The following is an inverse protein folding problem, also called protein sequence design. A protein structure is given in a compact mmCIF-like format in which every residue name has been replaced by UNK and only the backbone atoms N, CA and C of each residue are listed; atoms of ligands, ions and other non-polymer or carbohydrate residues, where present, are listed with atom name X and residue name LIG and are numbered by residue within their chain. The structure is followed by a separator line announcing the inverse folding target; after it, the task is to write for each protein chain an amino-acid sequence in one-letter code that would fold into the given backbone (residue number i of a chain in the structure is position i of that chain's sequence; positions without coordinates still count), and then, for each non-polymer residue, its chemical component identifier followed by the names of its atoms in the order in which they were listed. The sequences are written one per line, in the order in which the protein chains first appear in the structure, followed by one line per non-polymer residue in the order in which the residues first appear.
data_IF_536779772066
#
_entry.id   IF_536779772066
#
_cell.length_a   1.000
_cell.length_b   1.000
_cell.length_c   1.000
_cell.angle_alpha   90.00
_cell.angle_beta   90.00
_cell.angle_gamma   90.00
#
_symmetry.space_group_name_H-M   'P 1'
#
loop_
_entity.id
_entity.type
_entity.pdbx_description
1 polymer ?
#
# COMPACT_ATOMS: atom_id res chain seq x y z
N UNK A 1 22.26 -46.25 -8.10
CA UNK A 1 23.37 -45.60 -9.17
C UNK A 1 22.69 -44.33 -9.23
N UNK A 2 23.51 -43.34 -9.21
CA UNK A 2 23.67 -42.12 -9.81
C UNK A 2 23.33 -41.48 -11.03
N UNK A 3 22.75 -40.74 -12.00
CA UNK A 3 23.32 -39.50 -12.48
C UNK A 3 22.09 -38.54 -12.69
N UNK A 4 23.04 -37.27 -12.75
CA UNK A 4 21.95 -35.82 -12.94
C UNK A 4 22.38 -35.69 -14.23
N UNK A 5 21.51 -34.69 -14.84
CA UNK A 5 21.50 -34.03 -15.97
C UNK A 5 20.39 -33.96 -16.82
N UNK A 6 19.85 -32.70 -17.39
CA UNK A 6 20.03 -31.07 -17.39
C UNK A 6 18.68 -30.41 -17.83
N UNK A 7 18.72 -29.04 -17.05
CA UNK A 7 18.23 -27.79 -17.59
C UNK A 7 18.13 -27.59 -19.03
N UNK A 8 16.72 -27.10 -19.47
CA UNK A 8 16.41 -25.67 -20.29
C UNK A 8 15.08 -25.12 -19.51
N UNK A 9 15.10 -24.41 -19.52
CA UNK A 9 15.40 -22.59 -19.82
C UNK A 9 14.45 -21.85 -20.88
N UNK A 10 13.73 -21.20 -20.59
CA UNK A 10 12.80 -20.09 -21.68
C UNK A 10 11.85 -19.07 -20.58
N UNK A 11 12.55 -17.99 -20.67
CA UNK A 11 12.12 -16.42 -20.81
C UNK A 11 11.15 -16.53 -19.77
N UNK A 12 11.59 -15.50 -18.78
CA UNK A 12 11.20 -13.91 -19.18
C UNK A 12 10.38 -13.28 -19.01
N UNK A 13 9.81 -13.28 -18.12
CA UNK A 13 8.89 -11.48 -17.76
C UNK A 13 9.12 -10.69 -16.56
N UNK A 14 10.12 -10.05 -16.41
CA UNK A 14 10.53 -8.54 -15.44
C UNK A 14 9.52 -8.49 -14.81
N UNK A 15 9.15 -8.17 -13.68
CA UNK A 15 8.71 -7.44 -12.81
C UNK A 15 9.47 -6.98 -12.17
N UNK A 16 10.69 -6.46 -12.23
CA UNK A 16 11.39 -5.73 -11.13
C UNK A 16 10.66 -4.33 -10.54
N UNK A 17 10.63 -4.37 -9.24
CA UNK A 17 10.04 -2.97 -8.81
C UNK A 17 11.07 -1.95 -8.70
N UNK A 18 10.60 -0.84 -9.99
CA UNK A 18 11.15 0.11 -10.24
C UNK A 18 11.65 0.79 -9.14
N UNK A 19 12.80 0.75 -8.33
CA UNK A 19 13.33 1.27 -7.20
C UNK A 19 14.38 2.57 -8.07
N UNK A 20 13.50 3.66 -7.53
CA UNK A 20 13.53 5.14 -8.37
C UNK A 20 15.10 5.76 -7.84
N UNK A 21 15.62 5.31 -8.99
CA UNK A 21 16.97 5.75 -8.92
C UNK A 21 17.47 7.28 -8.49
N UNK A 22 17.57 7.53 -7.46
CA UNK A 22 17.95 9.02 -7.09
C UNK A 22 18.87 10.32 -8.09
N UNK A 23 18.67 10.51 -9.66
CA UNK A 23 19.36 11.23 -9.79
C UNK A 23 18.93 12.36 -10.05
N UNK A 24 19.89 13.56 -9.88
CA UNK A 24 19.19 14.75 -10.04
C UNK A 24 18.93 15.06 -11.41
N UNK A 25 17.84 14.59 -12.20
CA UNK A 25 17.67 15.62 -13.21
C UNK A 25 16.08 16.07 -13.33
N UNK A 26 16.03 17.49 -13.75
CA UNK A 26 14.68 18.24 -13.89
C UNK A 26 13.62 17.42 -13.69
N UNK A 27 12.44 17.03 -12.90
CA UNK A 27 11.20 16.95 -13.10
C UNK A 27 10.54 17.35 -13.92
N UNK A 28 10.73 17.02 -15.36
CA UNK A 28 9.33 17.21 -15.91
C UNK A 28 7.92 16.66 -15.55
N UNK A 29 7.24 16.88 -14.86
CA UNK A 29 6.14 16.07 -14.36
C UNK A 29 5.71 15.17 -15.93
N UNK A 30 4.66 14.25 -15.14
CA UNK A 30 4.22 13.31 -16.12
C UNK A 30 2.91 13.77 -17.20
N UNK A 31 3.22 13.61 -18.04
CA UNK A 31 2.67 14.28 -19.58
C UNK A 31 1.01 13.65 -19.85
N UNK A 32 1.12 12.00 -18.80
CA UNK A 32 -0.22 11.72 -18.89
C UNK A 32 -1.02 11.09 -17.39
N UNK A 33 -1.91 11.92 -16.93
CA UNK A 33 -2.84 11.40 -16.37
C UNK A 33 -2.37 10.19 -15.32
N UNK A 34 -1.84 9.85 -14.64
CA UNK A 34 -2.26 8.11 -14.01
C UNK A 34 -3.59 8.22 -13.95
N UNK A 35 -4.34 7.07 -14.61
CA UNK A 35 -5.51 6.74 -13.55
C UNK A 35 -5.48 5.17 -12.56
N UNK A 36 -5.81 5.25 -11.72
CA UNK A 36 -5.87 3.55 -11.06
C UNK A 36 -7.12 3.37 -10.95
N UNK A 37 -7.50 2.31 -11.42
CA UNK A 37 -8.65 1.53 -11.01
C UNK A 37 -9.03 1.37 -9.60
N UNK A 38 -10.26 1.22 -8.83
CA UNK A 38 -10.18 1.12 -7.35
C UNK A 38 -9.72 -0.23 -7.30
N UNK A 39 -9.82 -1.52 -7.69
CA UNK A 39 -9.24 -2.84 -7.97
C UNK A 39 -7.43 -2.63 -8.03
N UNK A 40 -7.01 -1.96 -8.47
CA UNK A 40 -5.69 -2.04 -8.46
C UNK A 40 -5.10 -0.84 -6.71
N UNK A 41 -5.80 -0.06 -7.02
CA UNK A 41 -5.81 0.43 -5.10
C UNK A 41 -5.64 -0.28 -4.37
N UNK A 42 -7.27 -0.99 -4.34
CA UNK A 42 -7.19 -2.43 -3.16
C UNK A 42 -6.33 -2.94 -3.04
N UNK A 43 -5.47 -3.81 -4.31
CA UNK A 43 -4.84 -5.22 -4.26
C UNK A 43 -3.97 -4.42 -3.62
N UNK A 44 -3.33 -2.87 -3.68
CA UNK A 44 -2.20 -2.75 -3.22
C UNK A 44 -2.30 -1.93 -2.08
N UNK A 45 -3.12 -1.08 -1.54
CA UNK A 45 -3.34 -0.72 -0.39
C UNK A 45 -4.22 -1.51 1.11
N UNK A 46 -4.57 -2.51 0.85
CA UNK A 46 -5.56 -3.07 1.40
C UNK A 46 -4.44 -3.97 2.16
N UNK A 47 -3.69 -4.58 1.98
CA UNK A 47 -2.37 -5.21 2.95
C UNK A 47 -2.35 -4.54 4.04
N UNK A 48 -1.74 -2.70 3.71
CA UNK A 48 -1.35 -1.95 4.40
C UNK A 48 -2.60 -1.34 5.74
N UNK A 49 -3.38 -1.39 5.28
CA UNK A 49 -4.31 -1.28 6.07
C UNK A 49 -4.75 -2.85 7.01
N UNK A 50 -4.59 -3.55 6.70
CA UNK A 50 -4.28 -5.02 7.44
C UNK A 50 -3.35 -4.79 8.51
N UNK A 51 -2.05 -4.27 7.85
CA UNK A 51 -0.97 -4.13 9.07
C UNK A 51 -0.93 -3.60 10.23
N UNK A 52 -2.10 -2.30 9.95
CA UNK A 52 -2.37 -0.95 10.91
C UNK A 52 -3.45 -1.59 11.79
N UNK A 53 -4.48 -2.67 10.98
CA UNK A 53 -5.47 -3.14 12.05
C UNK A 53 -5.07 -4.37 13.06
N UNK A 54 -3.25 -5.17 12.79
CA UNK A 54 -2.81 -5.97 13.35
C UNK A 54 -2.41 -5.25 14.62
N UNK A 55 -2.04 -4.22 14.42
CA UNK A 55 -1.33 -3.39 15.51
C UNK A 55 -1.95 -3.53 16.82
N UNK A 56 -1.74 -3.50 18.02
CA UNK A 56 -2.41 -3.16 19.44
C UNK A 56 -3.11 -1.94 19.66
N UNK A 57 -2.27 -1.27 19.00
CA UNK A 57 -2.52 0.34 19.60
C UNK A 57 -4.02 0.92 18.50
N UNK A 58 -4.05 0.15 17.52
CA UNK A 58 -5.76 -0.18 16.66
C UNK A 58 -6.84 0.30 17.08
N UNK A 59 -7.17 -0.63 18.01
CA UNK A 59 -8.52 -0.77 18.46
C UNK A 59 -9.20 0.30 18.56
N UNK A 60 -8.46 2.04 19.00
CA UNK A 60 -9.39 2.93 19.02
C UNK A 60 -9.46 3.69 17.48
N UNK A 61 -9.08 3.25 16.65
CA UNK A 61 -9.24 3.41 15.12
C UNK A 61 -10.57 2.51 14.19
N UNK A 62 -10.50 1.54 15.25
CA UNK A 62 -11.24 0.41 14.28
C UNK A 62 -12.68 0.87 13.84
N UNK A 63 -13.13 1.82 14.75
CA UNK A 63 -14.43 1.78 14.58
C UNK A 63 -14.64 3.78 14.37
N UNK A 64 -16.07 4.26 13.79
CA UNK A 64 -16.27 5.56 13.66
C UNK A 64 -16.18 5.76 15.48
N UNK A 65 -15.80 7.47 15.43
CA UNK A 65 -15.77 7.87 16.65
C UNK A 65 -16.91 8.06 16.89
N UNK A 66 -17.84 7.66 18.15
CA UNK A 66 -18.14 8.24 18.70
C UNK A 66 -18.50 9.38 20.02
N UNK A 67 -18.43 10.89 19.27
CA UNK A 67 -18.21 11.74 21.13
C UNK A 67 -19.35 11.59 22.19
N UNK A 68 -20.29 11.25 22.20
CA UNK A 68 -21.57 10.92 23.43
C UNK A 68 -21.13 9.70 24.27
N UNK A 69 -21.06 8.37 23.60
CA UNK A 69 -20.38 7.52 24.14
C UNK A 69 -19.00 7.22 24.52
N UNK A 70 -18.07 7.97 24.45
CA UNK A 70 -16.53 8.68 24.72
C UNK A 70 -16.15 9.58 25.68
N UNK A 71 -17.53 10.11 25.60
CA UNK A 71 -17.61 11.23 26.79
C UNK A 71 -16.73 12.72 26.43
N UNK A 72 -16.23 12.56 25.02
CA UNK A 72 -15.95 13.99 24.37
C UNK A 72 -16.31 15.35 23.58
N UNK A 73 -17.48 15.73 24.13
CA UNK A 73 -18.42 16.48 23.41
C UNK A 73 -18.13 17.64 22.42
N UNK A 74 -16.79 18.08 22.52
CA UNK A 74 -16.47 18.64 21.53
C UNK A 74 -14.69 18.41 20.43
N UNK A 75 -15.20 16.80 20.30
CA UNK A 75 -14.72 15.92 19.09
C UNK A 75 -14.93 16.65 18.28
N UNK A 76 -16.06 16.96 17.34
CA UNK A 76 -16.59 17.94 16.41
C UNK A 76 -16.26 19.05 16.13
N UNK A 77 -15.98 19.67 17.49
CA UNK A 77 -15.26 20.99 16.96
C UNK A 77 -14.16 21.20 17.20
N UNK A 78 -13.67 20.23 16.96
CA UNK A 78 -11.66 20.03 17.04
C UNK A 78 -11.57 19.49 15.85
N UNK A 79 -11.79 18.08 15.58
CA UNK A 79 -11.68 17.18 14.50
C UNK A 79 -12.88 17.80 13.27
N UNK A 80 -12.46 18.36 12.14
CA UNK A 80 -12.85 18.18 10.93
C UNK A 80 -13.46 17.35 9.76
#
# INVERSE_FOLDING_TARGET
MMFESHSQLSNNDDMEPMIVRMGSSSKQLPRHLVQFTPEDLRTYLEPIIHKMIASEDSYSFQQPVDPISLKILDYPIIIK
#
